data_IF_054690727658
#
_entry.id   IF_054690727658
#
_cell.length_a   1.000
_cell.length_b   1.000
_cell.length_c   1.000
_cell.angle_alpha   90.00
_cell.angle_beta   90.00
_cell.angle_gamma   90.00
#
_symmetry.space_group_name_H-M   'P 1'
#
loop_
_entity.id
_entity.type
_entity.pdbx_description
1 polymer ?
#
# COMPACT_ATOMS: atom_id res chain seq x y z
N UNK A 1 8.74 3.36 -22.11
CA UNK A 1 8.53 2.22 -20.97
C UNK A 1 6.76 2.15 -20.53
N UNK A 2 6.68 1.83 -21.03
CA UNK A 2 4.60 2.01 -20.05
C UNK A 2 4.95 1.75 -18.94
N UNK A 3 4.40 3.23 -18.02
CA UNK A 3 4.58 2.72 -16.37
C UNK A 3 2.55 1.99 -16.10
N UNK A 4 2.72 0.84 -16.23
CA UNK A 4 1.38 -0.27 -16.35
C UNK A 4 1.42 -0.57 -15.13
N UNK A 5 1.98 -0.59 -14.21
CA UNK A 5 2.29 -1.25 -12.64
C UNK A 5 1.89 -0.82 -11.66
N UNK A 6 2.07 1.31 -11.51
CA UNK A 6 1.71 1.30 -10.27
C UNK A 6 0.03 2.21 -10.13
N UNK A 7 0.06 3.35 -11.47
CA UNK A 7 -1.29 3.71 -11.09
C UNK A 7 -2.69 2.38 -11.42
N UNK A 8 -2.43 1.76 -12.10
CA UNK A 8 -3.45 0.45 -11.87
C UNK A 8 -3.80 -0.25 -10.10
N UNK A 9 -2.78 -0.22 -9.83
CA UNK A 9 -2.68 -0.69 -8.60
C UNK A 9 -3.22 -0.20 -7.90
N UNK A 10 -2.89 1.06 -7.63
CA UNK A 10 -3.43 2.11 -6.87
C UNK A 10 -4.73 2.65 -6.63
N UNK A 11 -5.47 2.20 -7.89
CA UNK A 11 -6.68 2.10 -8.44
C UNK A 11 -7.42 0.63 -7.98
N UNK A 12 -6.53 -0.27 -8.14
CA UNK A 12 -7.67 -1.92 -7.42
C UNK A 12 -7.67 -1.57 -5.89
N UNK A 13 -6.21 -1.47 -5.22
CA UNK A 13 -6.35 -1.23 -3.23
C UNK A 13 -7.31 -0.41 -3.34
N UNK A 14 -7.71 0.74 -3.94
CA UNK A 14 -8.98 1.89 -3.19
C UNK A 14 -9.56 1.95 -3.14
N UNK A 15 -9.72 0.73 -4.33
CA UNK A 15 -11.61 0.59 -4.37
C UNK A 15 -12.25 -0.65 -3.67
N UNK A 16 -10.70 -1.77 -3.24
CA UNK A 16 -11.10 -2.36 -2.37
C UNK A 16 -11.29 -2.33 -0.88
N UNK A 17 -11.53 -3.91 0.04
CA UNK A 17 -11.06 -3.89 1.30
C UNK A 17 -10.25 -2.67 1.89
N UNK A 18 -8.90 -2.02 1.20
CA UNK A 18 -8.21 -1.83 1.92
C UNK A 18 -8.54 -0.08 2.04
N UNK A 19 -9.76 0.20 1.62
CA UNK A 19 -10.20 1.63 1.64
C UNK A 19 -11.04 1.89 2.84
N UNK A 20 -12.17 0.95 2.32
CA UNK A 20 -13.00 0.82 3.66
C UNK A 20 -12.59 0.24 4.98
N UNK A 21 -11.53 -0.29 4.96
CA UNK A 21 -11.02 -0.84 6.45
C UNK A 21 -10.49 0.36 7.15
N UNK A 22 -8.88 0.57 5.93
CA UNK A 22 -7.82 1.54 6.81
C UNK A 22 -8.53 2.85 6.84
N UNK A 23 -9.24 3.23 5.86
CA UNK A 23 -9.21 4.84 5.60
C UNK A 23 -10.83 4.69 6.35
N UNK A 24 -12.03 4.43 6.10
CA UNK A 24 -12.95 4.58 6.84
C UNK A 24 -13.23 4.03 8.37
N UNK A 25 -13.09 2.86 8.39
CA UNK A 25 -13.61 2.17 9.65
C UNK A 25 -12.11 2.58 10.73
N UNK A 26 -10.91 2.71 10.40
CA UNK A 26 -9.75 2.68 11.60
C UNK A 26 -9.49 3.88 11.04
N UNK A 27 -9.65 4.91 10.33
CA UNK A 27 -9.37 6.15 10.26
C UNK A 27 -7.85 6.09 10.24
N UNK A 28 -6.99 5.38 9.91
CA UNK A 28 -5.52 5.49 9.60
C UNK A 28 -5.15 6.60 9.11
N UNK A 29 -6.14 7.24 7.95
CA UNK A 29 -5.70 8.06 7.29
C UNK A 29 -6.41 9.56 7.41
N UNK A 30 -5.95 10.44 8.28
CA UNK A 30 -7.24 11.37 8.29
C UNK A 30 -7.20 12.53 7.00
N UNK A 31 -6.57 12.52 6.76
CA UNK A 31 -5.94 13.45 5.61
C UNK A 31 -6.80 12.91 3.65
N UNK A 32 -7.06 11.55 3.90
CA UNK A 32 -7.67 10.97 2.60
C UNK A 32 -9.51 10.21 2.95
N UNK A 33 -10.38 11.26 2.08
CA UNK A 33 -11.53 10.91 2.36
C UNK A 33 -12.44 10.13 0.84
N UNK A 34 -11.41 10.23 0.04
CA UNK A 34 -12.04 8.99 -1.40
C UNK A 34 -10.97 8.28 -1.27
N UNK A 35 -11.67 6.97 -2.26
CA UNK A 35 -10.92 6.26 -3.05
C UNK A 35 -9.15 7.02 -3.74
N UNK A 36 -9.74 8.05 -4.37
CA UNK A 36 -8.91 8.46 -5.46
C UNK A 36 -8.10 9.48 -4.75
N UNK A 37 -7.98 9.97 -3.52
CA UNK A 37 -7.31 10.35 -2.76
C UNK A 37 -6.13 9.08 -2.36
N UNK A 38 -6.88 7.90 -1.83
CA UNK A 38 -6.31 7.31 -1.25
C UNK A 38 -4.93 6.75 -2.85
N UNK A 39 -5.63 6.21 -3.52
CA UNK A 39 -4.79 5.86 -5.30
C UNK A 39 -3.95 6.79 -5.23
N UNK A 40 -3.77 7.92 -4.97
CA UNK A 40 -3.05 8.92 -4.94
C UNK A 40 -1.81 8.86 -4.03
N UNK A 41 -1.87 8.39 -3.09
CA UNK A 41 -1.07 8.21 -1.58
C UNK A 41 -0.53 6.60 -2.56
N UNK A 42 -1.10 5.60 -2.80
CA UNK A 42 -0.57 4.28 -2.82
C UNK A 42 0.34 4.46 -3.62
N UNK A 43 0.01 5.48 -4.70
CA UNK A 43 0.89 5.44 -5.99
C UNK A 43 2.14 6.34 -5.69
N UNK A 44 2.18 7.55 -4.74
CA UNK A 44 3.28 7.80 -4.24
C UNK A 44 4.22 7.49 -3.28
N UNK A 45 3.45 6.47 -2.83
CA UNK A 45 4.32 5.10 -1.37
C UNK A 45 5.28 4.17 -2.75
N UNK A 46 4.85 3.81 -3.29
CA UNK A 46 4.77 2.69 -4.65
C UNK A 46 6.04 3.71 -5.46
N UNK A 47 6.29 4.96 -6.09
CA UNK A 47 7.07 5.29 -6.98
C UNK A 47 8.47 6.04 -5.88
N UNK A 48 7.81 6.49 -4.67
CA UNK A 48 9.08 6.85 -3.66
C UNK A 48 9.44 6.58 -2.77
N UNK A 49 8.55 5.32 -2.22
CA UNK A 49 8.99 4.58 -1.53
C UNK A 49 10.11 3.65 -1.03
N UNK A 50 11.03 3.59 -0.17
CA UNK A 50 11.63 2.02 0.22
C UNK A 50 10.72 1.44 -0.52
N UNK A 51 11.81 0.21 -1.56
CA UNK A 51 11.38 -0.77 -1.55
C UNK A 51 11.91 -2.36 -0.92
N UNK A 52 11.04 -3.43 -0.42
CA UNK A 52 11.99 -4.75 -0.59
C UNK A 52 10.78 -5.42 -1.01
N UNK A 53 11.62 -6.85 -1.04
CA UNK A 53 10.49 -7.81 -1.73
C UNK A 53 10.50 -9.24 -0.53
N UNK A 54 9.73 -9.20 0.22
CA UNK A 54 9.12 -10.42 0.97
C UNK A 54 8.84 -11.69 0.06
N UNK A 55 9.47 -12.94 0.52
CA UNK A 55 9.52 -13.74 -0.37
C UNK A 55 7.79 -13.99 -1.06
N UNK A 56 8.07 -14.95 -2.31
CA UNK A 56 7.02 -15.36 -3.07
C UNK A 56 6.44 -14.14 -3.78
N UNK A 57 7.30 -13.38 -4.61
CA UNK A 57 6.89 -12.36 -5.95
C UNK A 57 5.73 -11.31 -5.19
N UNK A 58 5.74 -11.02 -4.10
CA UNK A 58 5.41 -9.73 -3.37
C UNK A 58 6.12 -8.80 -3.46
N UNK A 59 5.96 -7.51 -3.30
CA UNK A 59 6.44 -6.41 -3.06
C UNK A 59 6.06 -5.14 -2.32
N UNK A 60 6.66 -5.39 -1.13
CA UNK A 60 6.38 -3.65 0.06
C UNK A 60 7.17 -2.42 -0.02
N UNK A 61 6.67 -1.38 -0.10
CA UNK A 61 6.75 0.00 -0.06
C UNK A 61 6.77 0.66 1.01
N UNK A 62 7.49 1.13 1.74
CA UNK A 62 7.38 2.30 2.69
C UNK A 62 7.58 4.04 2.41
N UNK A 63 6.95 4.56 2.77
CA UNK A 63 6.88 6.05 2.89
C UNK A 63 6.17 6.72 3.91
N UNK A 64 6.82 7.77 4.91
CA UNK A 64 5.99 8.39 5.75
C UNK A 64 4.59 7.97 6.51
N UNK A 65 5.05 6.56 6.66
CA UNK A 65 3.91 6.21 8.17
C UNK A 65 3.14 5.10 7.23
N UNK A 66 3.15 4.93 5.69
CA UNK A 66 2.51 4.11 5.04
C UNK A 66 3.22 2.88 4.39
N UNK A 67 2.54 1.44 4.45
CA UNK A 67 2.82 0.69 3.88
C UNK A 67 2.23 0.42 2.79
N UNK A 68 2.65 -0.37 1.96
CA UNK A 68 1.91 -0.71 0.81
C UNK A 68 2.31 -1.87 0.52
N UNK A 69 1.55 -3.00 0.43
CA UNK A 69 1.91 -4.33 0.16
C UNK A 69 1.50 -5.08 -1.45
N UNK A 70 2.29 -5.47 -2.08
CA UNK A 70 1.49 -5.91 -3.34
C UNK A 70 1.84 -6.74 -3.55
N UNK A 71 0.52 -7.95 -3.97
CA UNK A 71 0.09 -9.39 -3.84
C UNK A 71 -0.39 -9.85 -4.91
N UNK A 72 0.32 -10.07 -5.95
CA UNK A 72 -0.38 -10.55 -7.71
C UNK A 72 -1.25 -11.81 -7.02
N UNK A 73 -1.51 -12.36 -5.97
CA UNK A 73 -2.35 -13.51 -5.49
C UNK A 73 -3.48 -13.20 -4.84
N UNK A 74 -3.43 -11.82 -4.16
CA UNK A 74 -5.02 -10.90 -3.65
C UNK A 74 -5.52 -10.60 -4.89
N UNK A 75 -7.32 -10.74 -4.83
CA UNK A 75 -8.26 -10.06 -5.86
C UNK A 75 -7.87 -9.10 -6.14
N UNK A 76 -7.55 -8.15 -4.94
CA UNK A 76 -7.09 -6.87 -5.43
C UNK A 76 -6.24 -6.12 -5.21
N UNK A 77 -5.32 -6.88 -5.30
CA UNK A 77 -3.90 -6.43 -6.28
C UNK A 77 -2.46 -6.15 -4.65
N UNK A 78 -3.13 -6.20 -3.43
CA UNK A 78 -2.56 -5.74 -2.10
C UNK A 78 -3.29 -5.15 -1.19
N UNK A 79 -2.69 -4.83 -0.48
CA UNK A 79 -3.33 -3.50 0.56
C UNK A 79 -2.62 -2.72 0.96
N UNK A 80 -2.65 -1.50 1.53
CA UNK A 80 -2.06 -0.09 2.01
C UNK A 80 -2.69 0.46 3.26
N UNK A 81 -1.89 0.42 4.48
CA UNK A 81 -2.43 1.14 5.73
C UNK A 81 -1.08 1.51 6.21
N UNK A 82 -1.40 1.64 7.60
CA UNK A 82 -0.52 2.71 8.18
C UNK A 82 -0.23 1.56 9.87
N UNK A 83 1.25 0.54 10.07
CA UNK A 83 0.86 -0.10 11.05
C UNK A 83 1.33 0.49 12.11
N UNK A 84 0.95 -0.39 13.26
CA UNK A 84 1.07 0.64 15.03
C UNK A 84 2.49 0.42 14.96
N UNK A 85 3.26 -0.38 14.78
CA UNK A 85 4.62 -0.50 15.32
C UNK A 85 5.59 0.78 13.74
N UNK A 86 4.82 1.32 12.82
CA UNK A 86 5.49 1.99 11.81
C UNK A 86 6.37 1.54 11.17
N UNK A 87 7.61 1.84 11.57
CA UNK A 87 8.96 1.01 10.17
C UNK A 87 9.17 0.28 10.23
N UNK A 88 9.03 -0.39 11.92
CA UNK A 88 9.69 -1.68 12.79
C UNK A 88 9.26 -2.79 12.08
N UNK A 89 7.48 -2.55 11.50
CA UNK A 89 6.55 -3.39 10.44
C UNK A 89 7.00 -3.65 9.39
N UNK A 90 7.80 -2.53 8.30
CA UNK A 90 8.30 -2.86 7.55
C UNK A 90 9.69 -3.42 7.30
N UNK A 91 10.65 -3.23 8.30
CA UNK A 91 11.33 -3.77 8.27
C UNK A 91 11.75 -5.63 8.36
N UNK A 92 10.53 -5.72 8.94
CA UNK A 92 10.31 -7.25 9.99
C UNK A 92 9.72 -7.78 8.44
N UNK A 93 9.41 -7.48 7.25
CA UNK A 93 8.96 -7.82 6.08
C UNK A 93 10.29 -8.54 5.49
N UNK A 94 11.54 -7.68 5.85
CA UNK A 94 12.68 -7.94 4.82
C UNK A 94 13.13 -9.59 5.22
N UNK A 95 12.98 -9.93 6.56
CA UNK A 95 13.56 -11.19 7.10
C UNK A 95 12.66 -12.53 6.89
N UNK A 96 11.48 -12.24 5.60
CA UNK A 96 10.36 -13.09 5.91
C UNK A 96 10.06 -13.55 4.56
#
# INVERSE_FOLDING_TARGET
>A
MEAISAVRIGEQISRGHAFDKHVIQRGEFPGVKTPEQFAKLIDDVVKNGEEVSPERGRSAFWKDGVVVILDPKSPEGGTAFRPIDGYNYFEELKGK
#
